data_IF_416131888614
#
_entry.id   IF_416131888614
#
_cell.length_a   1.000
_cell.length_b   1.000
_cell.length_c   1.000
_cell.angle_alpha   90.00
_cell.angle_beta   90.00
_cell.angle_gamma   90.00
#
_symmetry.space_group_name_H-M   'P 1'
#
loop_
_entity.id
_entity.type
_entity.pdbx_description
1 polymer ?
#
# COMPACT_ATOMS: atom_id res chain seq x y z
N UNK A 1 -13.41 -6.78 -1.90
CA UNK A 1 -11.94 -6.05 -1.23
C UNK A 1 -10.70 -5.80 -2.01
N UNK A 2 -10.40 -4.58 -1.71
CA UNK A 2 -8.58 -4.28 -2.44
C UNK A 2 -7.71 -4.09 -0.87
N UNK A 3 -6.69 -4.35 -0.98
CA UNK A 3 -5.92 -4.22 -0.14
C UNK A 3 -4.52 -4.45 -0.76
N UNK A 4 -3.90 -3.26 -0.52
CA UNK A 4 -2.60 -2.76 -0.98
C UNK A 4 -1.35 -2.97 -0.42
N UNK A 5 -1.39 -2.91 0.79
CA UNK A 5 -0.32 -3.09 1.78
C UNK A 5 -0.41 -3.91 3.09
N UNK A 6 0.05 -5.18 2.50
CA UNK A 6 0.32 -6.40 3.04
C UNK A 6 1.57 -6.84 3.50
N UNK A 7 2.01 -7.59 4.48
CA UNK A 7 3.31 -8.19 4.73
C UNK A 7 2.99 -9.82 4.97
N UNK A 8 4.37 -10.69 4.74
CA UNK A 8 4.12 -11.77 4.75
C UNK A 8 5.43 -12.28 6.00
N UNK A 9 6.35 -13.69 5.47
CA UNK A 9 7.37 -14.31 6.35
C UNK A 9 8.43 -13.86 5.63
N UNK A 10 8.39 -12.96 4.69
CA UNK A 10 9.87 -12.31 3.81
C UNK A 10 10.27 -11.41 4.74
N UNK A 11 9.37 -10.91 4.88
CA UNK A 11 9.76 -9.47 6.27
C UNK A 11 9.73 -10.01 7.61
N UNK A 12 8.30 -9.58 8.23
CA UNK A 12 7.65 -9.66 9.65
C UNK A 12 6.61 -10.12 10.26
N UNK A 13 5.65 -10.25 8.27
CA UNK A 13 4.20 -11.27 8.39
C UNK A 13 4.34 -12.23 8.65
N UNK A 14 3.07 -13.10 9.79
CA UNK A 14 3.39 -14.44 10.08
C UNK A 14 3.04 -15.45 8.79
N UNK A 15 2.78 -14.91 7.93
CA UNK A 15 2.07 -15.99 6.51
C UNK A 15 2.93 -15.74 5.60
N UNK A 16 3.21 -17.30 4.84
CA UNK A 16 3.66 -17.37 3.55
C UNK A 16 3.21 -16.10 2.86
N UNK A 17 3.77 -16.42 1.88
CA UNK A 17 2.79 -15.09 0.44
C UNK A 17 2.06 -15.91 -0.07
N UNK A 18 2.31 -17.17 -0.94
CA UNK A 18 1.01 -18.20 -0.87
C UNK A 18 -0.05 -18.47 -0.27
N UNK A 19 0.32 -18.25 1.26
CA UNK A 19 -0.78 -18.59 2.25
C UNK A 19 -1.74 -17.51 2.21
N UNK A 20 -0.92 -16.44 2.61
CA UNK A 20 -1.39 -14.77 2.48
C UNK A 20 -2.39 -14.83 1.48
N UNK A 21 -2.14 -14.92 0.27
CA UNK A 21 -2.92 -15.01 -0.97
C UNK A 21 -4.34 -15.58 -0.56
N UNK A 22 -4.32 -16.92 -0.57
CA UNK A 22 -5.21 -17.96 -0.13
C UNK A 22 -5.79 -17.52 1.04
N UNK A 23 -5.76 -16.48 2.10
CA UNK A 23 -6.41 -16.29 2.91
C UNK A 23 -7.19 -14.94 2.48
N UNK A 24 -6.76 -14.43 1.54
CA UNK A 24 -7.81 -13.24 0.94
C UNK A 24 -8.42 -13.52 -0.14
N UNK A 25 -8.18 -14.45 -0.86
CA UNK A 25 -9.15 -15.51 -1.81
C UNK A 25 -10.80 -15.67 -0.86
N UNK A 26 -10.05 -16.60 0.05
CA UNK A 26 -11.08 -17.49 0.81
C UNK A 26 -12.46 -15.96 1.30
N UNK A 27 -11.69 -14.62 1.77
CA UNK A 27 -12.20 -13.37 2.28
C UNK A 27 -12.83 -12.87 1.13
N UNK A 28 -13.09 -13.13 -0.21
CA UNK A 28 -12.95 -12.40 -0.82
C UNK A 28 -12.75 -11.15 -1.56
N UNK A 29 -11.39 -11.06 -1.80
CA UNK A 29 -10.37 -10.25 -1.84
C UNK A 29 -10.62 -10.19 -3.56
N UNK A 30 -10.71 -9.23 -4.29
CA UNK A 30 -10.78 -8.79 -5.43
C UNK A 30 -9.25 -8.67 -6.31
N UNK A 31 -8.20 -7.86 -5.54
CA UNK A 31 -6.85 -7.91 -5.63
C UNK A 31 -5.81 -7.89 -4.18
N UNK A 32 -4.79 -8.55 -3.99
CA UNK A 32 -4.13 -8.53 -2.65
C UNK A 32 -2.81 -7.67 -2.89
N UNK A 33 -2.52 -6.87 -2.26
CA UNK A 33 -0.68 -6.10 -2.91
C UNK A 33 0.03 -7.02 -1.38
N UNK A 34 1.31 -8.02 -1.84
CA UNK A 34 2.23 -8.20 -1.16
C UNK A 34 3.13 -7.10 -1.19
N UNK A 35 4.26 -6.58 -0.28
CA UNK A 35 4.32 -5.49 0.22
C UNK A 35 5.28 -6.07 1.30
N UNK A 36 6.06 -6.76 1.59
CA UNK A 36 7.28 -6.75 2.50
C UNK A 36 8.22 -5.52 2.87
N UNK A 37 8.78 -5.37 4.10
CA UNK A 37 9.58 -4.28 4.36
C UNK A 37 10.85 -4.96 3.60
N UNK A 38 11.32 -3.50 2.89
CA UNK A 38 13.19 -3.98 2.16
C UNK A 38 13.81 -3.01 2.15
N UNK A 39 14.93 -2.89 2.29
CA UNK A 39 15.86 -2.09 2.00
C UNK A 39 16.50 -2.19 0.61
N UNK A 40 17.50 -1.83 0.21
CA UNK A 40 18.15 -1.73 -1.76
C UNK A 40 18.59 -3.05 -1.20
N UNK A 41 19.35 -4.12 0.19
CA UNK A 41 20.19 -5.23 -0.38
C UNK A 41 19.04 -6.27 -0.57
N UNK A 42 17.89 -6.42 -0.02
CA UNK A 42 17.00 -7.11 -0.08
C UNK A 42 15.62 -7.19 -1.12
N UNK A 43 15.61 -6.46 -1.77
CA UNK A 43 14.61 -5.89 -3.13
C UNK A 43 14.84 -7.01 -3.98
N UNK A 44 15.95 -7.57 -4.33
CA UNK A 44 16.32 -8.72 -5.95
C UNK A 44 15.41 -9.96 -5.30
N UNK A 45 15.95 -10.62 -3.54
CA UNK A 45 15.12 -11.28 -2.81
C UNK A 45 14.08 -11.52 -3.03
N UNK A 46 12.94 -10.52 -2.30
CA UNK A 46 12.14 -10.58 -2.21
C UNK A 46 10.89 -10.35 -3.30
N UNK A 47 11.39 -9.73 -3.92
CA UNK A 47 10.48 -9.07 -5.34
C UNK A 47 10.38 -10.83 -6.13
N UNK A 48 11.44 -11.26 -6.50
CA UNK A 48 11.71 -11.87 -6.91
C UNK A 48 10.83 -13.75 -6.69
N UNK A 49 10.57 -13.61 -5.27
CA UNK A 49 10.02 -14.87 -4.50
C UNK A 49 8.16 -14.48 -4.57
N UNK A 50 8.46 -13.17 -4.15
CA UNK A 50 6.82 -12.69 -3.85
C UNK A 50 6.02 -12.78 -5.83
N UNK A 51 6.88 -12.63 -6.85
CA UNK A 51 6.43 -12.67 -8.06
C UNK A 51 6.25 -14.26 -8.02
N UNK A 52 6.86 -15.25 -7.52
CA UNK A 52 6.46 -16.69 -8.46
C UNK A 52 5.41 -16.98 -7.46
N UNK A 53 5.18 -16.46 -6.38
CA UNK A 53 4.16 -17.13 -5.57
C UNK A 53 2.81 -16.10 -6.25
N UNK A 54 2.89 -14.93 -6.42
CA UNK A 54 1.99 -14.07 -6.82
C UNK A 54 1.19 -14.80 -8.60
N UNK A 55 2.38 -15.09 -9.31
CA UNK A 55 2.06 -15.79 -10.36
C UNK A 55 1.19 -17.07 -10.64
N UNK A 56 1.50 -18.17 -9.74
CA UNK A 56 1.12 -19.38 -9.30
C UNK A 56 -0.50 -19.19 -8.78
N UNK A 57 -0.54 -17.86 -7.76
CA UNK A 57 -1.56 -17.85 -7.43
C UNK A 57 -2.72 -17.34 -8.16
N UNK A 58 -2.41 -16.40 -8.92
CA UNK A 58 -2.85 -15.73 -9.99
C UNK A 58 -3.81 -17.02 -11.48
N UNK A 59 -2.76 -17.78 -11.43
CA UNK A 59 -3.11 -19.00 -12.56
C UNK A 59 -4.49 -20.06 -11.76
N UNK A 60 -4.55 -20.34 -10.72
CA UNK A 60 -5.18 -21.28 -10.14
C UNK A 60 -6.32 -20.69 -9.08
N UNK A 61 -6.22 -19.63 -8.80
CA UNK A 61 -6.98 -18.82 -7.98
C UNK A 61 -7.92 -17.37 -8.87
N UNK A 62 -8.89 -16.93 -8.51
CA UNK A 62 -9.64 -15.59 -8.98
C UNK A 62 -9.68 -15.04 -7.63
N UNK A 63 -8.14 -14.18 -7.97
CA UNK A 63 -7.52 -12.94 -7.20
C UNK A 63 -6.22 -12.68 -8.29
N UNK A 64 -6.28 -11.14 -8.03
CA UNK A 64 -5.37 -10.61 -7.96
C UNK A 64 -4.19 -10.51 -7.42
N UNK A 65 -3.42 -11.15 -6.55
CA UNK A 65 -2.12 -10.99 -5.95
C UNK A 65 -1.25 -10.02 -6.67
N UNK A 66 -0.52 -9.34 -6.06
CA UNK A 66 0.14 -8.08 -6.61
C UNK A 66 1.69 -8.15 -5.83
N UNK A 67 2.90 -8.90 -6.62
CA UNK A 67 3.99 -8.37 -5.84
C UNK A 67 4.61 -7.03 -5.89
N UNK A 68 4.91 -6.57 -4.10
CA UNK A 68 5.46 -5.15 -4.47
C UNK A 68 6.48 -5.41 -3.11
N UNK A 69 6.66 -4.30 -2.86
CA UNK A 69 7.42 -4.04 -1.75
C UNK A 69 7.19 -2.84 -1.12
N UNK A 70 7.67 -2.78 -0.06
CA UNK A 70 7.03 -1.61 1.20
C UNK A 70 8.81 -1.34 1.43
N UNK A 71 9.50 0.22 1.02
CA UNK A 71 10.78 0.93 1.51
C UNK A 71 10.29 1.76 2.68
N UNK A 72 10.91 0.56 3.82
CA UNK A 72 10.95 0.87 5.17
C UNK A 72 12.19 1.46 5.90
N UNK A 73 12.05 2.38 6.30
CA UNK A 73 13.22 3.13 7.07
C UNK A 73 14.49 3.09 6.17
N UNK A 74 14.43 3.46 4.87
CA UNK A 74 15.15 3.71 4.08
C UNK A 74 15.74 5.72 4.43
N UNK A 75 16.90 6.09 4.04
CA UNK A 75 17.51 7.08 4.09
C UNK A 75 16.30 8.01 3.05
N UNK A 76 16.02 9.48 3.35
CA UNK A 76 14.60 9.89 2.48
C UNK A 76 15.06 10.40 1.30
N UNK A 77 16.82 10.31 1.40
CA UNK A 77 17.86 10.53 0.01
C UNK A 77 17.79 9.81 -0.67
N UNK A 78 17.30 8.14 -0.36
CA UNK A 78 17.91 7.12 -1.16
C UNK A 78 16.37 6.58 -1.89
N UNK A 79 15.32 6.82 -1.36
CA UNK A 79 14.10 6.59 -1.72
C UNK A 79 13.60 6.38 -3.00
N UNK A 80 14.24 7.46 -3.95
CA UNK A 80 13.64 7.53 -5.43
C UNK A 80 14.99 6.56 -6.11
N UNK A 81 15.98 6.54 -5.47
CA UNK A 81 16.67 5.37 -5.90
C UNK A 81 16.27 3.45 -5.79
N UNK A 82 15.66 3.53 -4.48
CA UNK A 82 15.17 2.61 -4.44
C UNK A 82 13.70 2.19 -4.84
N UNK A 83 12.60 2.88 -5.23
CA UNK A 83 11.69 2.70 -5.75
C UNK A 83 11.88 2.33 -7.28
N UNK A 84 12.57 3.23 -8.40
CA UNK A 84 13.00 2.80 -9.32
C UNK A 84 14.04 1.45 -9.55
N UNK A 85 14.99 1.20 -8.61
CA UNK A 85 15.69 -0.47 -8.60
C UNK A 85 14.63 -1.33 -8.35
N UNK A 86 13.46 -1.38 -7.33
CA UNK A 86 12.13 -1.66 -7.16
C UNK A 86 11.32 -2.42 -8.50
N UNK A 87 11.15 -1.02 -8.90
CA UNK A 87 10.74 -1.21 -10.63
C UNK A 87 11.23 -2.03 -11.73
N UNK A 88 12.73 -1.52 -11.83
CA UNK A 88 13.58 -2.59 -12.79
C UNK A 88 13.68 -4.15 -11.95
N UNK A 89 13.39 -4.09 -10.82
CA UNK A 89 13.39 -5.74 -10.29
C UNK A 89 12.24 -6.27 -10.28
N UNK A 90 11.08 -5.89 -11.25
CA UNK A 90 9.87 -6.21 -11.39
C UNK A 90 8.76 -5.92 -10.75
N UNK A 91 9.04 -4.80 -9.54
CA UNK A 91 7.69 -4.70 -8.48
C UNK A 91 6.54 -3.66 -9.17
N UNK A 92 5.34 -4.42 -9.31
CA UNK A 92 4.47 -4.32 -9.57
C UNK A 92 3.50 -3.06 -9.14
N UNK A 93 4.33 -2.92 -7.85
CA UNK A 93 3.39 -2.03 -6.64
C UNK A 93 4.62 -1.53 -5.37
N UNK A 94 4.73 -0.23 -5.52
CA UNK A 94 5.68 0.30 -4.63
C UNK A 94 4.90 0.89 -3.64
N UNK A 95 5.53 0.69 -2.59
CA UNK A 95 4.61 1.34 -1.04
C UNK A 95 6.15 2.31 -0.62
N UNK A 96 5.93 3.14 0.08
CA UNK A 96 7.05 3.98 1.44
C UNK A 96 6.14 3.98 2.76
N UNK A 97 7.43 3.56 3.42
CA UNK A 97 6.67 3.51 4.66
C UNK A 97 6.41 4.85 5.11
N UNK A 98 5.68 5.92 5.82
CA UNK A 98 5.67 6.70 5.92
C UNK A 98 6.06 7.45 7.06
N UNK A 99 5.80 9.03 7.31
CA UNK A 99 6.14 9.33 8.89
C UNK A 99 5.78 8.88 9.58
N UNK A 100 4.79 8.18 10.12
CA UNK A 100 3.57 7.26 10.90
C UNK A 100 4.30 8.22 12.54
N UNK A 101 3.50 8.22 13.70
CA UNK A 101 3.98 8.84 14.87
C UNK A 101 4.29 7.66 15.56
N UNK A 102 4.38 6.44 15.42
CA UNK A 102 4.23 5.73 16.37
C UNK A 102 5.94 5.23 15.96
N UNK A 103 6.48 5.32 15.39
CA UNK A 103 7.68 4.86 14.62
C UNK A 103 9.22 5.76 14.51
N UNK A 104 9.83 5.54 14.49
CA UNK A 104 11.52 6.48 14.14
C UNK A 104 11.74 6.64 12.78
N UNK A 105 10.32 7.03 11.99
CA UNK A 105 10.76 7.08 10.45
C UNK A 105 11.65 9.22 10.36
N UNK A 106 12.50 8.86 9.63
CA UNK A 106 13.62 9.89 9.12
C UNK A 106 12.21 10.88 8.81
N UNK A 107 12.71 11.88 9.08
CA UNK A 107 12.02 13.38 8.74
C UNK A 107 12.57 13.60 7.12
N UNK A 108 11.64 14.14 6.23
CA UNK A 108 11.74 14.52 4.52
C UNK A 108 11.10 13.03 3.76
N UNK A 109 11.05 11.61 4.59
CA UNK A 109 10.22 10.56 3.93
C UNK A 109 8.97 10.68 2.67
N UNK A 110 8.39 11.52 3.86
CA UNK A 110 7.26 11.93 2.98
C UNK A 110 6.81 12.47 1.91
N UNK A 111 8.19 13.61 1.83
CA UNK A 111 7.78 14.46 1.01
C UNK A 111 8.84 13.88 -0.38
N UNK A 112 10.03 12.83 -0.02
CA UNK A 112 11.09 12.04 -0.78
C UNK A 112 9.66 11.20 -1.79
N UNK A 113 9.27 10.62 -0.80
CA UNK A 113 8.05 9.50 -1.59
C UNK A 113 7.34 10.07 -2.38
N UNK A 114 6.92 11.68 -2.11
CA UNK A 114 5.91 12.17 -2.79
C UNK A 114 6.86 12.96 -4.18
N UNK A 115 7.81 13.05 -4.17
CA UNK A 115 8.67 13.57 -5.00
C UNK A 115 8.67 12.57 -6.19
N UNK A 116 8.94 11.09 -5.99
CA UNK A 116 9.32 10.22 -6.54
C UNK A 116 8.34 9.73 -7.85
N UNK A 117 9.08 9.43 -8.92
CA UNK A 117 8.16 9.06 -10.26
C UNK A 117 7.52 7.64 -9.80
N UNK A 118 8.01 6.70 -9.35
CA UNK A 118 7.91 5.16 -9.36
C UNK A 118 7.34 4.90 -7.95
N UNK A 119 7.00 5.48 -6.94
CA UNK A 119 6.02 5.32 -5.86
C UNK A 119 4.86 5.38 -6.07
N UNK A 120 3.84 4.19 -5.67
CA UNK A 120 2.27 4.56 -5.54
C UNK A 120 1.64 4.71 -4.49
N UNK A 121 1.87 4.47 -3.82
CA UNK A 121 1.41 4.54 -2.21
C UNK A 121 2.41 4.92 -1.50
N UNK A 122 1.85 6.23 -0.62
CA UNK A 122 2.52 6.55 0.65
C UNK A 122 1.70 6.05 1.74
N UNK A 123 2.06 4.82 2.70
CA UNK A 123 1.86 4.51 3.44
C UNK A 123 1.56 5.13 4.69
N UNK A 124 0.42 5.22 5.92
CA UNK A 124 0.58 5.45 7.12
C UNK A 124 1.46 6.49 7.45
N UNK A 125 1.27 7.99 6.45
CA UNK A 125 2.15 8.92 6.22
C UNK A 125 2.14 9.93 8.32
N UNK A 126 1.37 8.91 8.75
CA UNK A 126 1.20 10.20 10.03
C UNK A 126 0.17 11.68 9.95
N UNK A 127 1.15 12.89 10.03
CA UNK A 127 0.66 13.81 9.95
C UNK A 127 1.18 14.34 8.51
N UNK A 128 0.64 14.25 7.68
CA UNK A 128 1.25 15.00 6.11
C UNK A 128 0.92 15.95 6.24
N UNK A 129 1.58 17.07 5.54
CA UNK A 129 1.39 18.50 5.12
C UNK A 129 0.73 19.04 3.94
N UNK A 130 0.33 20.05 4.26
CA UNK A 130 -0.66 20.35 3.20
C UNK A 130 0.03 20.29 1.69
N UNK A 131 1.46 20.95 1.69
CA UNK A 131 1.92 21.01 0.81
C UNK A 131 2.59 19.70 0.18
N UNK A 132 2.80 18.61 0.99
CA UNK A 132 2.89 17.38 0.28
C UNK A 132 2.02 16.65 0.01
N UNK A 133 0.73 16.75 0.47
CA UNK A 133 -1.02 16.54 0.41
C UNK A 133 -1.17 16.98 -0.97
N UNK A 134 -0.81 18.21 -1.51
CA UNK A 134 -1.00 18.80 -3.09
C UNK A 134 0.10 18.23 -3.73
N UNK A 135 0.79 17.94 -3.67
CA UNK A 135 1.78 17.64 -3.86
C UNK A 135 1.50 15.85 -4.90
N UNK A 136 1.57 15.38 -3.74
CA UNK A 136 1.13 13.64 -4.01
C UNK A 136 -0.13 13.29 -4.83
N UNK A 137 -1.39 14.27 -4.63
CA UNK A 137 -2.21 14.76 -5.92
C UNK A 137 -2.23 15.12 -7.14
N UNK A 138 -0.83 15.99 -7.16
CA UNK A 138 -0.15 16.21 -8.65
C UNK A 138 0.36 15.38 -9.41
N UNK A 139 0.94 14.13 -8.68
CA UNK A 139 1.89 13.26 -8.79
C UNK A 139 1.02 11.78 -9.32
N UNK A 140 -0.25 12.39 -8.29
CA UNK A 140 -0.98 10.76 -8.53
C UNK A 140 -0.46 9.98 -7.80
N UNK A 141 0.22 10.02 -6.64
CA UNK A 141 0.41 9.01 -5.48
C UNK A 141 -1.07 9.58 -4.95
N UNK A 142 -1.00 7.51 -4.48
CA UNK A 142 -2.01 7.40 -3.50
C UNK A 142 -1.68 7.29 -1.63
N UNK A 143 -2.84 7.99 -0.76
CA UNK A 143 -2.33 8.46 0.52
C UNK A 143 -3.05 7.05 1.20
N UNK A 144 -2.33 6.54 2.24
CA UNK A 144 -3.42 4.71 2.68
C UNK A 144 -4.01 5.94 4.16
N UNK A 145 -5.31 5.17 3.88
CA UNK A 145 -6.01 5.21 5.00
C UNK A 145 -5.39 3.84 6.24
N UNK A 146 -4.71 3.84 7.02
CA UNK A 146 -4.19 2.45 7.83
C UNK A 146 -4.94 1.37 8.74
N UNK A 147 -5.68 0.60 8.28
CA UNK A 147 -6.65 -0.41 9.95
C UNK A 147 -5.46 -0.74 10.67
N UNK A 148 -4.14 -0.39 10.36
CA UNK A 148 -3.22 -0.96 11.71
C UNK A 148 -3.17 0.00 12.90
N UNK A 149 -3.32 -0.86 13.99
CA UNK A 149 -3.21 -0.34 15.46
C UNK A 149 -1.72 0.62 15.52
N UNK A 150 -2.41 1.77 15.72
CA UNK A 150 -0.65 2.91 16.09
C UNK A 150 -1.30 4.11 14.78
N UNK A 151 -0.52 3.09 13.48
CA UNK A 151 -0.45 4.00 12.28
C UNK A 151 -2.35 4.82 11.78
N UNK A 152 -3.26 3.64 12.16
CA UNK A 152 -4.78 4.71 11.69
C UNK A 152 -4.61 5.67 13.16
N UNK A 153 -3.84 6.18 13.94
CA UNK A 153 -4.40 7.24 14.89
C UNK A 153 -4.13 8.52 14.45
N UNK A 154 -3.74 8.79 12.88
CA UNK A 154 -3.49 10.12 12.14
C UNK A 154 -5.02 10.10 10.60
N UNK A 155 -5.63 8.97 10.53
CA UNK A 155 -6.61 8.47 9.85
C UNK A 155 -7.86 10.15 9.24
N UNK A 156 -7.79 10.47 10.68
CA UNK A 156 -8.66 11.78 10.71
C UNK A 156 -8.45 13.15 10.21
N UNK A 157 -6.55 13.52 10.82
CA UNK A 157 -5.84 14.38 9.83
C UNK A 157 -6.11 14.19 8.44
N UNK A 158 -5.52 12.75 7.80
CA UNK A 158 -5.71 12.82 6.06
C UNK A 158 -6.89 12.93 5.55
N UNK A 159 -7.80 12.43 6.07
CA UNK A 159 -9.01 12.77 6.02
C UNK A 159 -9.84 14.02 5.73
N UNK A 160 -9.35 15.29 6.41
CA UNK A 160 -9.63 16.78 6.49
C UNK A 160 -8.43 17.10 5.36
N UNK A 161 -7.57 16.75 5.11
CA UNK A 161 -6.90 17.34 3.44
C UNK A 161 -7.57 16.52 2.36
N UNK A 162 -8.17 16.12 2.09
CA UNK A 162 -9.11 15.64 1.18
C UNK A 162 -9.37 16.66 0.59
N UNK A 163 -10.43 17.42 1.32
CA UNK A 163 -11.08 18.53 0.79
C UNK A 163 -9.89 19.96 0.27
N UNK A 164 -9.16 20.10 1.01
CA UNK A 164 -7.88 20.94 0.61
C UNK A 164 -7.22 21.04 -0.25
N UNK A 165 -7.22 19.37 -0.86
CA UNK A 165 -5.77 18.99 -2.02
C UNK A 165 -5.88 18.25 -2.68
N UNK A 166 -7.40 17.54 -2.62
CA UNK A 166 -7.45 16.33 -4.05
C UNK A 166 -7.24 15.29 -3.76
N UNK A 167 -6.31 14.52 -2.61
CA UNK A 167 -5.39 13.58 -2.08
C UNK A 167 -6.59 12.54 -3.02
N UNK A 168 -5.88 11.46 -3.06
CA UNK A 168 -6.94 10.08 -3.31
C UNK A 168 -6.00 8.68 -2.73
N UNK A 169 -6.74 8.86 -1.62
CA UNK A 169 -6.95 7.94 -0.69
C UNK A 169 -7.23 5.99 -1.22
N UNK A 170 -6.48 5.33 -0.03
CA UNK A 170 -6.65 3.70 -0.62
C UNK A 170 -6.80 3.53 1.64
N UNK A 171 -7.83 2.24 1.34
CA UNK A 171 -7.83 1.82 2.50
C UNK A 171 -6.97 0.73 2.43
N UNK A 172 -6.25 0.18 3.35
CA UNK A 172 -5.09 -1.14 3.31
C UNK A 172 -5.15 -1.62 4.84
N UNK A 173 -4.83 -2.66 5.05
CA UNK A 173 -4.97 -3.58 6.98
C UNK A 173 -3.46 -2.93 6.89
N UNK A 174 -2.37 -3.52 6.62
CA UNK A 174 -1.17 -2.74 6.92
C UNK A 174 -1.09 -4.61 7.35
N UNK A 175 -1.02 -5.53 6.67
CA UNK A 175 -1.96 -6.81 8.46
C UNK A 175 -0.01 -7.83 8.12
N UNK A 176 -0.18 -8.24 9.20
CA UNK A 176 1.20 -9.04 9.76
C UNK A 176 0.76 -10.46 10.27
N UNK A 177 -0.61 -10.34 10.36
CA UNK A 177 -1.05 -11.87 11.01
C UNK A 177 -2.28 -11.95 9.95
N UNK A 178 -3.24 -12.98 9.70
CA UNK A 178 -4.47 -13.21 9.41
C UNK A 178 -5.71 -12.26 10.08
N UNK A 179 -5.27 -11.84 11.45
CA UNK A 179 -6.36 -11.55 11.69
C UNK A 179 -6.85 -9.97 11.69
N UNK A 180 -5.58 -9.30 11.07
CA UNK A 180 -5.57 -7.82 10.21
C UNK A 180 -6.29 -7.76 9.06
N UNK A 181 -6.39 -8.87 8.34
CA UNK A 181 -7.27 -8.93 7.02
C UNK A 181 -8.28 -7.77 7.21
N UNK A 182 -8.60 -7.09 6.39
CA UNK A 182 -9.88 -6.32 6.39
C UNK A 182 -11.20 -6.93 6.27
N UNK A 183 -12.27 -7.04 6.69
CA UNK A 183 -13.75 -7.36 5.82
C UNK A 183 -14.32 -6.09 5.42
N UNK A 184 -14.99 -6.03 4.45
CA UNK A 184 -16.04 -4.81 3.88
C UNK A 184 -16.47 -3.67 4.79
N UNK A 185 -17.37 -4.44 5.94
CA UNK A 185 -17.31 -3.92 6.88
C UNK A 185 -16.44 -3.08 8.42
N UNK A 186 -15.39 -3.99 8.05
CA UNK A 186 -14.89 -3.04 9.13
C UNK A 186 -13.88 -1.65 8.23
N UNK A 187 -13.84 -1.82 6.72
CA UNK A 187 -13.34 -1.28 6.02
C UNK A 187 -14.03 0.39 6.05
N UNK A 188 -15.27 -0.15 5.92
CA UNK A 188 -16.11 0.81 6.02
C UNK A 188 -16.30 1.35 7.17
N UNK A 189 -16.34 0.79 8.08
CA UNK A 189 -16.49 1.46 9.64
C UNK A 189 -15.17 2.58 9.84
N UNK A 190 -13.92 1.90 9.33
CA UNK A 190 -12.90 3.07 9.82
C UNK A 190 -13.02 4.33 8.71
N UNK A 191 -13.38 4.06 7.68
CA UNK A 191 -13.78 5.30 6.68
C UNK A 191 -14.10 6.25 7.08
N UNK A 192 -15.75 5.49 8.05
CA UNK A 192 -16.57 6.77 8.43
C UNK A 192 -15.72 7.22 10.03
N UNK A 193 -15.54 6.14 10.34
CA UNK A 193 -15.07 6.65 11.55
C UNK A 193 -13.89 7.87 11.47
N UNK A 194 -13.07 8.11 10.77
CA UNK A 194 -12.04 9.16 10.30
C UNK A 194 -12.53 9.75 10.04
N UNK A 195 -13.82 10.07 9.17
CA UNK A 195 -14.80 11.79 9.14
C UNK A 195 -14.58 11.68 7.57
N UNK A 196 -14.61 10.67 7.04
CA UNK A 196 -14.96 10.17 5.63
C UNK A 196 -16.42 10.62 5.16
N UNK A 197 -16.75 11.06 4.20
CA UNK A 197 -18.45 11.67 3.86
C UNK A 197 -18.72 10.54 2.56
N UNK A 198 -19.67 10.16 3.03
CA UNK A 198 -20.36 8.86 1.91
C UNK A 198 -19.51 8.91 0.95
N UNK A 199 -19.56 9.82 -0.23
CA UNK A 199 -18.93 10.04 -1.73
C UNK A 199 -17.67 9.36 -1.55
N UNK A 200 -16.61 10.15 -0.29
CA UNK A 200 -15.57 9.99 -0.24
C UNK A 200 -15.27 8.14 0.32
N UNK A 201 -16.09 7.80 1.56
CA UNK A 201 -15.95 6.37 1.41
C UNK A 201 -16.32 5.30 0.20
N UNK A 202 -17.24 5.62 -0.53
CA UNK A 202 -17.67 5.03 -1.45
C UNK A 202 -16.23 5.35 -2.74
N UNK A 203 -15.96 6.37 -3.07
CA UNK A 203 -14.50 6.53 -3.60
C UNK A 203 -13.22 5.89 -3.06
N UNK A 204 -12.87 5.43 -2.19
CA UNK A 204 -11.86 4.64 -0.86
C UNK A 204 -12.58 3.39 -1.54
N UNK A 205 -13.50 3.12 -1.15
CA UNK A 205 -13.80 1.18 -1.80
C UNK A 205 -13.80 0.86 -3.09
N UNK A 206 -13.96 1.27 -4.31
CA UNK A 206 -14.55 1.34 -5.16
C UNK A 206 -13.45 2.04 -6.30
N UNK A 207 -13.38 3.32 -6.15
CA UNK A 207 -12.64 4.14 -7.20
C UNK A 207 -11.69 4.49 -7.16
N UNK A 208 -10.90 4.85 -6.40
CA UNK A 208 -9.38 4.66 -6.02
C UNK A 208 -8.75 3.80 -6.09
N UNK A 209 -9.09 2.00 -5.61
CA UNK A 209 -8.52 1.04 -5.86
C UNK A 209 -8.44 0.92 -7.40
N UNK A 210 -9.52 0.75 -8.17
CA UNK A 210 -9.34 0.37 -9.56
C UNK A 210 -8.91 1.66 -9.90
N UNK A 211 -8.97 2.92 -10.02
CA UNK A 211 -7.85 3.79 -10.47
C UNK A 211 -6.00 3.46 -10.31
N UNK A 212 -5.76 2.71 -9.13
CA UNK A 212 -4.55 2.35 -9.09
C UNK A 212 -4.38 1.55 -10.15
N UNK A 213 -4.98 0.31 -10.17
CA UNK A 213 -5.12 -1.08 -10.31
C UNK A 213 -4.39 -0.77 -12.46
N UNK A 214 -5.60 0.30 -13.04
CA UNK A 214 -5.62 0.87 -14.14
C UNK A 214 -4.31 1.54 -14.57
N UNK A 215 -3.05 1.86 -13.41
CA UNK A 215 -2.07 2.61 -13.81
C UNK A 215 -0.83 1.37 -13.91
N UNK A 216 -1.23 0.09 -12.50
CA UNK A 216 -0.18 -0.54 -12.26
C UNK A 216 0.13 -1.56 -13.82
N UNK A 217 1.63 -1.65 -14.31
CA UNK A 217 2.07 -2.87 -15.55
C UNK A 217 1.83 -4.24 -14.65
N UNK A 218 0.95 -4.46 -14.44
CA UNK A 218 0.57 -6.34 -14.47
C UNK A 218 0.49 -6.92 -15.47
N UNK A 219 1.83 -7.94 -15.23
CA UNK A 219 2.12 -8.58 -16.38
C UNK A 219 0.98 -9.42 -16.68
N UNK A 220 0.64 -9.65 -18.46
CA UNK A 220 -0.43 -10.02 -18.55
C UNK A 220 0.74 -11.77 -19.05
N UNK A 221 1.17 -12.43 -17.96
CA UNK A 221 1.62 -13.80 -18.54
C UNK A 221 0.11 -14.50 -19.47
N UNK A 222 -0.16 -13.99 -20.53
CA UNK A 222 -0.81 -15.24 -20.80
C UNK A 222 -0.56 -16.66 -21.00
N UNK A 223 -1.66 -17.82 -20.36
CA UNK A 223 -1.79 -18.91 -20.31
C UNK A 223 -1.17 -19.39 -21.97
#
# INVERSE_FOLDING_TARGET
MYDFHTHTSLSDGDLSPIELIRRAAEKGYRAVGLTDHVGLGSLERVISELSEDCFTARNYWDILAIPGVELTHLPAQAIAEGARRARELGAQIVVVHGETIVEPVERGTNLAAVQSGDVDILAHPGLLTPQEAKLAAAKGIFIEISARKGHCLTNGHLARLVKATGIRLLINSDAHESSDLLTPSLAEAILRGCGLKESQVHDVLHTHPLSLLGRLKLSTYSK
#
